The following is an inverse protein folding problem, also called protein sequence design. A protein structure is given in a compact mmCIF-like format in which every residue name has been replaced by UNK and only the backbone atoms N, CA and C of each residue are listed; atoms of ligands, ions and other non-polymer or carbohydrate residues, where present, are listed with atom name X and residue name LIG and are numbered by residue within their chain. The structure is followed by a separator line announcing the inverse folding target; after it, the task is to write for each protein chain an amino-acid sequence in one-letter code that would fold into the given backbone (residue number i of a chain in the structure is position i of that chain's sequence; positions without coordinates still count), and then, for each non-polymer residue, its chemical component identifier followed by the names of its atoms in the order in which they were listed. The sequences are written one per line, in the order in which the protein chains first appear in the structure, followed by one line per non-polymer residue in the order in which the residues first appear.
data_IF_037570221972
#
_entry.id   IF_037570221972
#
_cell.length_a   1.000
_cell.length_b   1.000
_cell.length_c   1.000
_cell.angle_alpha   90.00
_cell.angle_beta   90.00
_cell.angle_gamma   90.00
#
_symmetry.space_group_name_H-M   'P 1'
#
loop_
_entity.id
_entity.type
_entity.pdbx_description
1 polymer ?
#
# COMPACT_ATOMS: atom_id res chain seq x y z
N UNK A 1 9.96 1.27 2.91
CA UNK A 1 8.71 0.28 3.41
C UNK A 1 7.61 -0.15 3.06
N UNK A 2 7.52 -0.86 2.54
CA UNK A 2 5.85 -1.37 2.01
C UNK A 2 5.32 -1.34 3.39
N UNK A 3 3.70 -0.27 3.09
CA UNK A 3 2.96 -0.09 4.10
C UNK A 3 1.56 -0.89 4.32
N UNK A 4 1.08 -1.82 2.80
CA UNK A 4 0.45 -3.04 2.71
C UNK A 4 0.68 -4.04 2.82
N UNK A 5 0.19 -4.86 3.67
CA UNK A 5 0.52 -6.05 3.96
C UNK A 5 0.29 -6.97 2.93
N UNK A 6 1.42 -8.32 2.41
CA UNK A 6 0.96 -9.23 1.03
C UNK A 6 0.39 -10.47 2.16
N UNK A 7 0.55 -10.23 3.81
CA UNK A 7 0.79 -11.82 4.55
C UNK A 7 -0.56 -11.91 5.05
N UNK A 8 -1.96 -11.07 4.97
CA UNK A 8 -3.20 -11.43 5.87
C UNK A 8 -3.79 -10.38 4.56
N UNK A 9 -5.31 -10.81 4.47
CA UNK A 9 -6.71 -10.34 3.60
C UNK A 9 -6.78 -9.12 3.95
N UNK A 10 -6.50 -8.74 5.34
CA UNK A 10 -7.22 -7.44 6.21
C UNK A 10 -6.63 -6.21 5.49
N UNK A 11 -7.49 -5.18 5.04
CA UNK A 11 -7.00 -4.28 4.32
C UNK A 11 -6.77 -2.73 5.62
N UNK A 12 -5.70 -2.52 5.24
CA UNK A 12 -5.12 -0.89 5.58
C UNK A 12 -6.31 0.00 5.18
N UNK A 13 -6.66 1.03 5.84
CA UNK A 13 -6.81 1.93 6.18
C UNK A 13 -6.30 3.53 5.26
N UNK A 14 -6.90 3.89 4.17
CA UNK A 14 -6.51 5.12 3.89
C UNK A 14 -6.38 5.83 4.85
N UNK A 15 -6.89 6.29 5.48
CA UNK A 15 -6.55 7.35 6.80
C UNK A 15 -5.19 6.95 7.31
N UNK A 16 -4.96 5.71 8.09
CA UNK A 16 -4.02 5.33 8.66
C UNK A 16 -2.64 5.08 7.69
N UNK A 17 -2.68 4.63 6.40
CA UNK A 17 -1.95 5.07 5.33
C UNK A 17 -1.30 6.45 5.30
N UNK A 18 -1.96 7.24 5.37
CA UNK A 18 -1.83 8.57 5.26
C UNK A 18 -1.14 9.65 6.29
N UNK A 19 -1.29 8.92 7.34
CA UNK A 19 -0.71 8.99 8.62
C UNK A 19 0.85 8.83 8.71
N UNK A 20 0.98 7.73 8.26
CA UNK A 20 2.27 7.29 7.91
C UNK A 20 2.91 7.50 6.70
N UNK A 21 2.43 8.66 5.64
CA UNK A 21 3.35 8.86 4.74
C UNK A 21 3.75 10.43 5.59
N UNK A 22 3.00 11.53 6.16
CA UNK A 22 2.84 12.51 7.12
C UNK A 22 4.23 12.25 7.91
N UNK A 23 4.45 11.12 8.24
CA UNK A 23 5.36 11.09 9.16
C UNK A 23 6.64 10.60 8.60
N UNK A 24 6.60 9.89 7.66
CA UNK A 24 7.79 9.49 6.66
C UNK A 24 8.11 11.02 5.56
N UNK A 25 7.09 12.13 5.73
CA UNK A 25 7.14 13.41 5.16
C UNK A 25 8.67 13.75 5.79
N UNK A 26 8.33 13.54 7.55
CA UNK A 26 9.45 14.36 8.05
C UNK A 26 10.65 14.60 7.95
N UNK A 27 11.11 13.00 7.14
CA UNK A 27 12.63 12.68 7.24
C UNK A 27 12.96 13.07 5.14
N UNK A 28 11.62 13.40 4.15
CA UNK A 28 12.61 12.89 2.83
C UNK A 28 10.75 13.61 2.36
N UNK A 29 10.92 14.68 1.40
CA UNK A 29 9.56 15.44 0.53
C UNK A 29 8.89 14.46 -0.30
N UNK A 30 7.37 14.44 0.01
CA UNK A 30 6.38 13.77 -0.23
C UNK A 30 6.41 13.21 -1.77
N UNK A 31 6.96 14.29 -2.29
CA UNK A 31 7.12 13.68 -4.26
C UNK A 31 8.48 12.84 -3.75
N UNK A 32 8.97 12.87 -3.03
CA UNK A 32 10.25 11.72 -3.10
C UNK A 32 9.92 10.43 -3.17
N UNK A 33 8.15 10.22 -2.37
CA UNK A 33 8.19 9.27 -1.73
C UNK A 33 6.74 8.13 -2.62
N UNK A 34 6.73 6.57 -2.55
CA UNK A 34 5.36 6.32 -3.24
C UNK A 34 5.46 5.32 -2.27
N UNK A 35 4.40 4.74 -2.87
CA UNK A 35 3.33 3.76 -1.93
C UNK A 35 3.42 2.07 -3.03
N UNK A 36 3.65 0.64 -1.98
CA UNK A 36 3.97 -0.11 -2.70
C UNK A 36 3.20 -0.97 -1.87
N UNK A 37 3.15 -2.48 -1.79
CA UNK A 37 2.80 -3.80 -0.68
C UNK A 37 4.20 -3.95 -0.20
N UNK A 38 4.03 -4.48 0.57
CA UNK A 38 5.45 -4.97 1.68
C UNK A 38 6.21 -5.99 0.76
N UNK A 39 5.93 -6.91 0.36
CA UNK A 39 6.20 -7.37 -0.82
C UNK A 39 5.23 -8.42 -2.22
N UNK A 40 6.00 -9.36 -3.12
CA UNK A 40 4.92 -9.70 -3.82
C UNK A 40 4.21 -10.42 -3.65
N UNK A 41 2.93 -10.64 -4.06
CA UNK A 41 1.67 -11.88 -3.17
C UNK A 41 1.95 -13.25 -3.32
N UNK A 42 3.05 -13.72 -4.29
CA UNK A 42 3.19 -15.17 -4.60
C UNK A 42 4.69 -15.18 -3.68
N UNK A 43 4.99 -14.47 -2.57
CA UNK A 43 6.30 -14.71 -2.06
C UNK A 43 6.47 -15.49 -0.90
N UNK A 44 5.84 -16.94 -0.38
CA UNK A 44 6.00 -17.77 0.64
C UNK A 44 5.34 -19.13 -0.04
N UNK A 45 6.61 -20.27 0.54
CA UNK A 45 6.58 -21.55 0.47
C UNK A 45 4.96 -22.65 1.05
N UNK A 46 4.59 -21.38 2.19
CA UNK A 46 3.04 -22.06 2.76
C UNK A 46 1.91 -21.22 1.79
N UNK A 47 2.16 -20.58 0.68
CA UNK A 47 0.72 -19.82 0.57
C UNK A 47 0.35 -18.60 1.57
N UNK A 48 0.78 -17.73 0.60
CA UNK A 48 -0.15 -16.64 1.52
C UNK A 48 -1.75 -16.74 1.17
N UNK A 49 -2.56 -16.88 2.29
CA UNK A 49 -3.75 -16.78 2.34
C UNK A 49 -4.50 -15.55 2.47
N UNK A 50 -4.31 -15.20 1.22
CA UNK A 50 -4.74 -13.84 0.16
C UNK A 50 -5.11 -14.41 -1.58
N UNK A 51 -6.74 -14.38 -1.01
CA UNK A 51 -7.17 -14.72 -2.41
C UNK A 51 -7.36 -13.72 -3.45
N UNK A 52 -7.54 -13.51 -4.41
CA UNK A 52 -7.09 -13.18 -5.88
C UNK A 52 -7.78 -11.78 -5.79
N UNK A 53 -9.27 -11.94 -4.83
CA UNK A 53 -10.13 -10.89 -4.50
C UNK A 53 -9.35 -9.84 -3.30
N UNK A 54 -8.62 -10.59 -3.03
CA UNK A 54 -8.08 -9.75 -1.70
C UNK A 54 -6.67 -8.86 -2.16
N UNK A 55 -5.96 -9.56 -3.02
CA UNK A 55 -4.89 -9.47 -4.02
C UNK A 55 -5.28 -7.97 -4.87
N UNK A 56 -6.28 -8.11 -5.07
CA UNK A 56 -6.88 -6.88 -6.05
C UNK A 56 -7.25 -6.25 -5.62
N UNK A 57 -8.27 -6.36 -4.05
CA UNK A 57 -8.24 -5.01 -3.27
C UNK A 57 -7.48 -4.29 -2.93
N UNK A 58 -5.92 -5.22 -2.50
CA UNK A 58 -5.18 -4.41 -1.94
C UNK A 58 -4.17 -3.40 -3.08
N UNK A 59 -4.35 -4.08 -3.99
CA UNK A 59 -3.84 -3.05 -5.17
C UNK A 59 -4.55 -1.90 -5.71
N UNK A 60 -6.17 -1.61 -5.32
CA UNK A 60 -6.96 -0.81 -5.50
C UNK A 60 -6.75 -0.04 -4.34
N UNK A 61 -6.30 -0.15 -3.18
CA UNK A 61 -6.15 0.00 -2.08
C UNK A 61 -4.44 1.43 -2.01
N UNK A 62 -3.58 0.98 -2.99
CA UNK A 62 -2.59 1.06 -3.53
C UNK A 62 -3.28 2.47 -4.31
N UNK A 63 -3.53 2.58 -4.96
CA UNK A 63 -4.06 3.33 -6.76
C UNK A 63 -5.00 4.36 -5.51
N UNK A 64 -5.72 4.03 -4.41
CA UNK A 64 -6.79 5.07 -3.43
C UNK A 64 -5.98 5.69 -2.81
N UNK A 65 -5.03 5.38 -1.97
CA UNK A 65 -3.99 6.04 -1.30
C UNK A 65 -3.38 6.90 -2.15
N UNK A 66 -2.60 6.50 -3.08
CA UNK A 66 -1.78 7.61 -4.01
C UNK A 66 -2.95 8.52 -4.46
N UNK A 67 -4.06 8.05 -4.81
CA UNK A 67 -4.68 9.78 -5.17
C UNK A 67 -5.39 10.38 -4.04
N UNK A 68 -5.34 9.61 -2.85
CA UNK A 68 -5.41 10.74 -1.49
C UNK A 68 -4.14 11.40 -1.31
N UNK A 69 -3.45 10.84 -1.01
CA UNK A 69 -2.29 11.93 -1.03
C UNK A 69 -1.65 12.65 -1.89
N UNK A 70 -1.12 12.63 -3.29
CA UNK A 70 -0.44 13.02 -4.04
C UNK A 70 -2.02 13.63 -5.58
N UNK A 71 -3.14 13.53 -5.25
CA UNK A 71 -4.03 13.84 -5.84
C UNK A 71 -4.76 13.71 -7.08
N UNK A 72 -3.83 12.28 -7.68
CA UNK A 72 -3.73 11.50 -8.89
C UNK A 72 -3.02 10.30 -9.16
N UNK A 73 -3.22 9.49 -9.82
CA UNK A 73 -2.14 8.56 -10.47
C UNK A 73 -1.89 8.69 -11.90
N UNK A 74 -1.35 9.35 -12.27
CA UNK A 74 -0.48 9.70 -13.68
C UNK A 74 -0.11 8.65 -14.35
N UNK A 75 -0.87 8.13 -15.36
CA UNK A 75 0.12 6.86 -16.00
C UNK A 75 1.25 7.01 -17.02
#
# INVERSE_FOLDING_TARGET
PGFITTKKGELETVDDLSKRFDEAAKFADIDQLGIAPQCGFASTEEGNLVSEDEQKAKLELVVETAEAIWGGVDA
#
